data_IF_350596267136
#
_entry.id   IF_350596267136
#
_cell.length_a   1.000
_cell.length_b   1.000
_cell.length_c   1.000
_cell.angle_alpha   90.00
_cell.angle_beta   90.00
_cell.angle_gamma   90.00
#
_symmetry.space_group_name_H-M   'P 1'
#
loop_
_entity.id
_entity.type
_entity.pdbx_description
1 polymer ?
#
# COMPACT_ATOMS: atom_id res chain seq x y z
N UNK A 1 -36.61 16.07 36.74
CA UNK A 1 -35.63 15.47 36.69
C UNK A 1 -35.21 14.80 35.06
N UNK A 2 -34.26 15.15 34.65
CA UNK A 2 -33.78 14.41 33.64
C UNK A 2 -32.47 14.01 33.42
N UNK A 3 -31.85 12.93 33.57
CA UNK A 3 -30.52 12.25 33.51
C UNK A 3 -30.10 12.44 31.90
N UNK A 4 -29.09 13.45 31.96
CA UNK A 4 -28.31 13.26 30.32
C UNK A 4 -27.75 11.70 30.91
N UNK A 5 -27.29 11.47 29.58
CA UNK A 5 -27.03 10.59 28.91
C UNK A 5 -25.59 10.34 29.21
N UNK A 6 -24.66 9.48 29.47
CA UNK A 6 -23.34 9.69 30.24
C UNK A 6 -22.83 9.91 28.90
N UNK A 7 -21.69 10.82 28.94
CA UNK A 7 -21.00 10.87 27.51
C UNK A 7 -19.56 9.58 26.90
N UNK A 8 -19.97 8.84 26.44
CA UNK A 8 -18.88 8.00 25.89
C UNK A 8 -17.80 8.50 25.70
N UNK A 9 -16.24 8.69 26.47
CA UNK A 9 -15.11 9.00 26.24
C UNK A 9 -14.69 7.70 25.61
N UNK A 10 -14.21 7.66 24.02
CA UNK A 10 -13.88 6.95 22.99
C UNK A 10 -12.46 6.90 23.98
N UNK A 11 -12.07 5.92 24.86
CA UNK A 11 -10.54 6.11 25.36
C UNK A 11 -9.70 5.47 24.22
N UNK A 12 -9.00 6.62 23.60
CA UNK A 12 -8.54 6.08 22.13
C UNK A 12 -7.15 6.08 23.07
N UNK A 13 -6.61 4.54 22.65
CA UNK A 13 -5.24 4.15 22.86
C UNK A 13 -4.09 4.69 22.48
N UNK A 14 -3.07 5.58 22.98
CA UNK A 14 -2.10 6.35 22.50
C UNK A 14 -1.41 5.06 21.29
N UNK A 15 -1.05 4.13 21.46
CA UNK A 15 -0.42 3.61 20.73
C UNK A 15 -1.74 3.39 19.23
N UNK A 16 -2.97 3.15 19.51
CA UNK A 16 -3.70 2.93 18.05
C UNK A 16 -3.48 4.35 17.43
N UNK A 17 -3.28 5.04 18.03
CA UNK A 17 -3.67 6.54 17.24
C UNK A 17 -2.20 6.71 16.64
N UNK A 18 -0.89 6.71 17.26
CA UNK A 18 -0.18 6.90 16.64
C UNK A 18 -0.03 5.35 14.97
N UNK A 19 -0.20 4.53 15.64
CA UNK A 19 0.04 3.53 14.10
C UNK A 19 -1.19 4.19 12.71
N UNK A 20 -1.94 4.70 13.63
CA UNK A 20 -3.26 5.35 12.07
C UNK A 20 -2.40 6.62 11.45
N UNK A 21 -1.46 7.32 12.42
CA UNK A 21 -0.96 8.24 11.89
C UNK A 21 0.22 8.42 11.06
N UNK A 22 1.25 6.89 11.74
CA UNK A 22 2.49 6.35 10.54
C UNK A 22 1.80 6.45 9.45
N UNK A 23 0.33 5.67 9.35
CA UNK A 23 -0.38 4.90 7.97
C UNK A 23 -0.77 6.37 7.57
N UNK A 24 -1.17 7.55 7.57
CA UNK A 24 -1.38 8.75 6.89
C UNK A 24 -0.62 9.61 7.00
N UNK A 25 0.43 9.35 6.75
CA UNK A 25 1.82 10.69 7.29
C UNK A 25 0.99 12.18 6.13
N UNK A 26 0.79 11.90 4.74
CA UNK A 26 0.29 13.25 4.01
C UNK A 26 -0.95 13.47 5.03
N UNK A 27 -1.68 13.40 6.07
CA UNK A 27 -3.00 13.61 6.32
C UNK A 27 -3.84 13.77 5.73
N UNK A 28 -3.93 12.76 4.60
CA UNK A 28 -5.39 13.08 3.37
C UNK A 28 -6.48 12.70 3.97
N UNK A 29 -7.38 14.04 3.52
CA UNK A 29 -8.73 13.90 4.01
C UNK A 29 -8.90 12.26 4.20
N UNK A 30 -9.76 12.06 5.47
CA UNK A 30 -10.86 10.90 5.27
C UNK A 30 -12.17 11.30 5.26
N UNK A 31 -13.09 10.31 4.81
CA UNK A 31 -14.16 10.27 4.27
C UNK A 31 -15.09 10.03 5.24
N UNK A 32 -16.38 9.82 5.09
CA UNK A 32 -17.43 9.55 6.03
C UNK A 32 -17.72 8.09 6.64
N UNK A 33 -16.80 7.31 5.63
CA UNK A 33 -16.76 5.66 5.82
C UNK A 33 -15.14 5.58 6.91
N UNK A 34 -14.67 6.63 7.02
CA UNK A 34 -13.16 6.46 7.38
C UNK A 34 -11.85 5.97 6.66
N UNK A 35 -12.05 6.25 5.39
CA UNK A 35 -11.01 5.84 4.15
C UNK A 35 -10.84 7.15 3.63
N UNK A 36 -9.48 6.87 3.14
CA UNK A 36 -8.75 7.87 2.23
C UNK A 36 -8.84 7.85 1.09
N UNK A 37 -8.08 8.86 0.00
CA UNK A 37 -7.81 8.38 -1.23
C UNK A 37 -6.09 8.13 -0.98
N UNK A 38 -5.24 7.50 -1.89
CA UNK A 38 -3.96 7.41 -2.21
C UNK A 38 -3.40 8.60 -2.41
N UNK A 39 -1.95 8.28 -1.31
CA UNK A 39 -1.74 9.59 -1.00
C UNK A 39 -0.85 10.34 -2.58
N UNK A 40 -0.67 9.74 -3.59
CA UNK A 40 -0.03 9.70 -4.81
C UNK A 40 -1.23 9.72 -6.13
N UNK A 41 -1.61 10.39 -6.93
CA UNK A 41 -2.17 10.20 -8.10
C UNK A 41 -1.47 8.87 -9.02
N UNK A 42 -1.91 8.13 -9.73
CA UNK A 42 -1.31 7.17 -10.79
C UNK A 42 -0.48 7.40 -11.42
N UNK A 43 -0.96 8.57 -12.12
CA UNK A 43 0.02 9.12 -13.56
C UNK A 43 1.12 10.11 -12.80
N UNK A 44 0.90 10.84 -11.24
CA UNK A 44 2.38 11.30 -10.89
C UNK A 44 2.99 10.32 -10.03
N UNK A 45 2.21 9.00 -9.20
CA UNK A 45 3.66 7.81 -9.53
C UNK A 45 4.74 8.04 -10.24
N UNK A 46 4.47 7.76 -11.70
CA UNK A 46 5.09 7.64 -12.60
C UNK A 46 6.40 9.14 -12.17
N UNK A 47 6.22 9.71 -12.01
CA UNK A 47 7.50 10.57 -11.83
C UNK A 47 8.34 10.40 -10.80
N UNK A 48 7.65 10.74 -9.53
CA UNK A 48 7.43 10.24 -8.34
C UNK A 48 8.36 9.12 -7.66
N UNK A 49 8.02 8.08 -8.48
CA UNK A 49 8.47 6.52 -8.06
C UNK A 49 9.05 6.01 -9.32
N UNK A 50 9.66 6.98 -10.49
CA UNK A 50 10.78 6.46 -11.52
C UNK A 50 11.20 4.99 -11.93
N UNK A 51 11.86 5.38 -10.28
CA UNK A 51 13.13 3.75 -10.38
C UNK A 51 11.86 2.86 -10.31
N UNK A 52 11.30 2.96 -9.34
CA UNK A 52 10.31 1.81 -9.04
C UNK A 52 8.94 1.71 -10.58
N UNK A 53 8.63 2.55 -11.20
CA UNK A 53 7.92 2.63 -12.81
C UNK A 53 8.48 1.60 -13.54
N UNK A 54 9.74 1.98 -13.57
CA UNK A 54 10.98 1.81 -14.69
C UNK A 54 11.14 0.11 -14.70
N UNK A 55 11.67 -0.53 -13.40
CA UNK A 55 11.31 -1.78 -12.35
C UNK A 55 9.89 -2.87 -13.05
N UNK A 56 8.83 -1.79 -12.58
CA UNK A 56 7.84 -2.50 -13.16
C UNK A 56 7.06 -2.80 -14.68
N UNK A 57 8.16 -2.07 -15.73
CA UNK A 57 8.18 -2.02 -16.72
C UNK A 57 8.65 -3.09 -17.61
N UNK A 58 10.10 -3.78 -17.07
CA UNK A 58 11.06 -4.23 -17.65
C UNK A 58 10.78 -5.35 -16.85
N UNK A 59 10.47 -5.77 -15.35
CA UNK A 59 10.21 -6.72 -14.69
C UNK A 59 9.31 -6.53 -13.69
N UNK A 60 8.19 -7.00 -14.09
CA UNK A 60 6.73 -6.56 -13.21
C UNK A 60 6.62 -7.72 -12.21
N UNK A 61 7.20 -8.83 -12.39
CA UNK A 61 7.53 -9.97 -10.81
C UNK A 61 8.59 -9.40 -9.73
N UNK A 62 9.57 -8.66 -10.36
CA UNK A 62 10.43 -8.47 -9.52
C UNK A 62 9.61 -7.19 -8.93
N UNK A 63 9.39 -6.43 -9.30
CA UNK A 63 8.38 -5.18 -8.72
C UNK A 63 7.37 -5.16 -8.43
N UNK A 64 6.60 -6.56 -7.96
CA UNK A 64 5.60 -7.25 -7.22
C UNK A 64 6.21 -7.89 -6.61
N UNK A 65 7.37 -8.54 -6.46
CA UNK A 65 7.92 -9.59 -4.99
C UNK A 65 8.59 -8.48 -4.57
N UNK A 66 8.73 -7.50 -4.46
CA UNK A 66 9.82 -6.68 -3.58
C UNK A 66 8.75 -6.12 -3.06
N UNK A 67 7.70 -4.95 -3.33
CA UNK A 67 6.51 -4.53 -2.41
C UNK A 67 6.02 -5.77 -1.85
N UNK A 68 5.50 -6.66 -2.09
CA UNK A 68 4.79 -8.27 -1.18
C UNK A 68 5.66 -8.15 -0.21
N UNK A 69 7.30 -8.10 -0.41
CA UNK A 69 7.47 -8.79 0.48
C UNK A 69 8.41 -7.26 1.74
N UNK A 70 7.89 -6.63 1.39
CA UNK A 70 7.68 -4.92 1.70
C UNK A 70 6.67 -4.78 2.89
N UNK A 71 5.54 -5.49 2.36
CA UNK A 71 4.26 -5.74 3.19
C UNK A 71 4.12 -6.23 4.42
N UNK A 72 4.58 -7.93 3.38
CA UNK A 72 4.74 -8.93 4.15
C UNK A 72 5.45 -8.32 5.57
N UNK A 73 6.49 -8.06 5.49
CA UNK A 73 7.22 -7.76 6.82
C UNK A 73 6.44 -6.38 7.47
N UNK A 74 6.15 -5.45 7.09
CA UNK A 74 5.65 -4.52 7.74
C UNK A 74 4.26 -4.99 8.58
N UNK A 75 3.67 -5.42 7.67
CA UNK A 75 2.50 -7.03 8.61
C UNK A 75 3.19 -7.71 9.66
N UNK A 76 4.17 -7.65 9.70
CA UNK A 76 4.49 -8.66 10.37
C UNK A 76 5.59 -8.20 11.92
N UNK A 77 6.43 -7.43 11.74
CA UNK A 77 7.20 -6.86 12.24
C UNK A 77 6.84 -5.03 12.91
N UNK A 78 5.76 -4.53 12.28
CA UNK A 78 5.53 -3.00 12.17
C UNK A 78 6.72 -2.08 11.80
N UNK A 79 7.64 -3.09 11.28
CA UNK A 79 9.12 -1.98 11.21
C UNK A 79 9.21 -2.25 9.42
N UNK A 80 9.91 -1.49 8.89
CA UNK A 80 10.75 -1.24 7.86
C UNK A 80 11.46 -2.46 7.00
N UNK A 81 11.40 -3.03 5.66
CA UNK A 81 11.97 -4.07 5.39
C UNK A 81 13.74 -3.80 5.24
N UNK A 82 14.30 -4.62 5.77
CA UNK A 82 15.72 -4.07 6.08
C UNK A 82 16.63 -3.42 4.74
N UNK A 83 16.31 -4.73 3.85
CA UNK A 83 16.80 -4.38 2.27
C UNK A 83 15.89 -3.68 1.44
N UNK A 84 14.68 -3.19 2.12
CA UNK A 84 13.84 -2.16 0.93
C UNK A 84 13.35 -3.60 -0.04
N UNK A 85 12.82 -4.89 0.39
CA UNK A 85 12.41 -5.51 -0.15
C UNK A 85 13.22 -6.58 -0.99
N UNK A 86 12.82 -7.67 -1.18
CA UNK A 86 13.68 -8.81 -1.36
C UNK A 86 13.16 -9.14 -2.62
N UNK A 87 14.53 -9.69 -3.80
CA UNK A 87 13.80 -9.53 -5.00
C UNK A 87 14.09 -11.30 -5.45
N UNK A 88 13.39 -11.97 -6.71
CA UNK A 88 13.15 -12.98 -7.02
C UNK A 88 12.62 -14.02 -5.71
N UNK A 89 11.55 -13.46 -5.24
CA UNK A 89 10.85 -14.39 -4.34
C UNK A 89 10.29 -15.51 -5.23
N UNK A 90 9.42 -16.41 -3.87
CA UNK A 90 8.48 -17.01 -4.60
C UNK A 90 7.38 -16.39 -5.55
N UNK A 91 6.99 -15.60 -4.69
CA UNK A 91 6.10 -14.39 -5.06
C UNK A 91 6.45 -13.75 -6.42
N UNK A 92 7.38 -13.72 -6.34
CA UNK A 92 8.23 -13.41 -8.07
C UNK A 92 7.50 -14.58 -9.49
N UNK A 93 8.45 -15.50 -8.60
CA UNK A 93 8.10 -16.49 -9.54
C UNK A 93 6.67 -16.89 -9.55
N UNK A 94 6.07 -17.12 -8.82
CA UNK A 94 4.24 -17.09 -9.19
C UNK A 94 4.02 -16.23 -10.06
N UNK A 95 3.96 -14.72 -9.91
CA UNK A 95 3.44 -13.60 -10.75
C UNK A 95 4.40 -13.73 -11.88
N UNK A 96 5.88 -14.39 -12.22
CA UNK A 96 6.00 -14.11 -13.22
C UNK A 96 5.76 -15.44 -14.26
N UNK A 97 5.64 -16.36 -13.73
CA UNK A 97 4.92 -17.57 -14.17
C UNK A 97 3.50 -17.56 -15.02
N UNK A 98 2.34 -17.13 -13.61
CA UNK A 98 1.49 -16.81 -14.32
C UNK A 98 0.67 -15.53 -15.45
N UNK A 99 1.97 -14.91 -15.22
CA UNK A 99 2.23 -13.76 -16.25
C UNK A 99 2.43 -14.09 -17.64
N UNK A 100 3.25 -14.89 -18.01
CA UNK A 100 3.89 -15.71 -18.63
C UNK A 100 3.20 -17.01 -19.66
N UNK A 101 2.30 -17.81 -18.79
CA UNK A 101 1.83 -19.32 -18.70
C UNK A 101 0.29 -18.78 -19.46
N UNK A 102 -0.42 -18.00 -18.33
CA UNK A 102 -1.93 -18.04 -18.04
C UNK A 102 -2.00 -16.61 -18.56
N UNK A 103 -1.37 -15.41 -18.37
CA UNK A 103 -1.40 -14.05 -18.98
C UNK A 103 -2.31 -13.41 -17.77
N UNK A 104 -2.17 -14.34 -16.14
CA UNK A 104 -3.58 -14.47 -14.86
C UNK A 104 -2.62 -13.40 -14.18
N UNK A 105 -1.45 -12.86 -14.39
CA UNK A 105 -0.49 -11.90 -13.51
C UNK A 105 -1.57 -10.89 -12.72
N UNK A 106 -2.37 -10.12 -13.52
CA UNK A 106 -3.30 -9.29 -13.17
C UNK A 106 -4.24 -9.44 -11.80
N UNK A 107 -4.51 -10.98 -11.96
CA UNK A 107 -5.02 -11.08 -10.91
C UNK A 107 -4.23 -11.28 -9.02
N UNK A 108 -2.98 -11.62 -8.77
CA UNK A 108 -1.94 -11.10 -8.16
C UNK A 108 -1.69 -9.84 -7.76
N UNK A 109 -2.07 -8.90 -8.48
CA UNK A 109 -1.57 -7.54 -8.52
C UNK A 109 -3.03 -6.90 -8.07
N UNK A 110 -3.78 -7.33 -8.05
CA UNK A 110 -5.81 -6.50 -7.50
C UNK A 110 -5.59 -7.74 -6.06
N UNK A 111 -5.13 -8.60 -5.75
CA UNK A 111 -4.76 -9.21 -4.37
C UNK A 111 -3.94 -8.18 -3.64
N UNK A 112 -2.52 -7.79 -4.38
CA UNK A 112 -1.70 -6.88 -3.40
C UNK A 112 -2.06 -5.61 -2.94
N UNK A 113 -2.78 -4.72 -4.56
CA UNK A 113 -3.53 -3.57 -4.17
C UNK A 113 -4.77 -4.00 -3.36
N UNK A 114 -4.99 -4.63 -2.95
CA UNK A 114 -6.13 -4.83 -2.05
C UNK A 114 -5.97 -5.03 -0.62
N UNK A 115 -5.00 -5.90 -0.24
CA UNK A 115 -3.79 -5.81 0.88
C UNK A 115 -3.63 -4.32 1.62
N UNK A 116 -3.08 -3.32 0.00
CA UNK A 116 -2.35 -2.08 0.73
C UNK A 116 -3.89 -1.17 0.79
N UNK A 117 -4.48 -0.95 0.10
CA UNK A 117 -5.82 -0.38 0.63
C UNK A 117 -6.36 -0.86 1.80
N UNK A 118 -6.28 -2.35 2.28
CA UNK A 118 -6.91 -2.66 3.64
C UNK A 118 -6.25 -1.75 4.41
N UNK A 119 -5.12 -2.19 4.50
CA UNK A 119 -3.63 -1.63 5.44
C UNK A 119 -3.76 -0.36 5.71
N UNK A 120 -3.98 0.59 4.55
CA UNK A 120 -4.35 2.46 4.55
C UNK A 120 -5.23 3.06 4.73
N UNK A 121 -6.49 1.83 4.66
CA UNK A 121 -8.25 2.24 4.60
C UNK A 121 -8.03 3.59 3.47
N UNK A 122 -7.58 2.92 2.03
CA UNK A 122 -7.79 3.72 1.37
C UNK A 122 -9.35 3.04 0.31
N UNK A 123 -9.89 4.16 0.03
CA UNK A 123 -11.33 4.20 -0.21
C UNK A 123 -11.08 3.88 -1.67
N UNK A 124 -13.04 3.55 -2.78
CA UNK A 124 -12.81 3.65 -4.14
C UNK A 124 -13.23 2.15 -4.58
N UNK A 125 -13.81 2.51 -5.71
CA UNK A 125 -14.39 1.25 -6.26
C UNK A 125 -13.05 0.63 -7.19
N UNK A 126 -12.01 -0.43 -6.31
CA UNK A 126 -11.32 -1.25 -6.63
C UNK A 126 -11.51 -1.84 -7.95
N UNK A 127 -12.56 -1.44 -9.08
CA UNK A 127 -12.96 -2.32 -10.34
C UNK A 127 -12.72 -1.71 -11.86
N UNK A 128 -13.07 -0.67 -11.74
CA UNK A 128 -13.08 -0.08 -13.23
C UNK A 128 -12.03 0.85 -13.64
N UNK A 129 -11.73 2.27 -12.10
CA UNK A 129 -10.36 2.61 -11.94
C UNK A 129 -9.19 1.75 -12.05
N UNK A 130 -9.74 1.04 -11.18
CA UNK A 130 -8.23 -0.29 -11.31
C UNK A 130 -8.07 -1.37 -12.57
N UNK A 131 -9.52 -1.44 -13.07
CA UNK A 131 -8.44 -2.11 -14.43
C UNK A 131 -8.45 -1.23 -15.26
N UNK A 132 -8.73 -0.45 -15.56
CA UNK A 132 -7.77 0.39 -16.59
C UNK A 132 -6.71 0.87 -15.98
N UNK A 133 -6.82 1.30 -14.89
CA UNK A 133 -4.82 1.49 -14.43
C UNK A 133 -4.16 0.20 -14.61
N UNK A 134 -4.91 -0.75 -14.16
CA UNK A 134 -3.73 -2.30 -14.50
C UNK A 134 -3.88 -2.95 -15.62
N UNK A 135 -4.88 -2.68 -16.22
CA UNK A 135 -4.55 -2.66 -18.07
C UNK A 135 -3.66 -1.47 -18.73
N UNK A 136 -3.79 -0.14 -18.40
CA UNK A 136 -3.06 0.66 -19.38
C UNK A 136 -1.80 1.11 -19.14
N UNK A 137 -1.92 1.06 -17.23
CA UNK A 137 -0.51 1.32 -16.70
C UNK A 137 0.02 1.09 -15.41
N UNK A 138 0.20 -0.91 -15.42
CA UNK A 138 0.59 -1.36 -14.43
C UNK A 138 1.62 -1.22 -13.88
N UNK A 139 2.97 -0.31 -14.35
CA UNK A 139 3.90 0.17 -13.58
C UNK A 139 3.41 1.10 -13.00
N UNK A 140 2.77 1.95 -13.03
CA UNK A 140 2.01 3.10 -12.47
C UNK A 140 1.71 3.12 -11.18
N UNK A 141 0.34 1.56 -11.08
CA UNK A 141 0.15 1.27 -10.35
C UNK A 141 1.09 0.67 -9.06
N UNK A 142 1.84 -0.21 -9.30
CA UNK A 142 2.90 -0.65 -8.48
C UNK A 142 4.24 0.45 -8.10
N UNK A 143 4.39 1.28 -8.81
CA UNK A 143 4.73 2.63 -8.51
C UNK A 143 4.22 3.53 -7.26
N UNK A 144 3.08 3.54 -7.50
CA UNK A 144 2.11 4.06 -6.40
C UNK A 144 1.58 3.05 -5.48
N UNK A 145 1.79 1.62 -5.58
CA UNK A 145 1.91 0.96 -4.33
C UNK A 145 3.14 1.02 -3.38
N UNK A 146 4.34 1.36 -4.33
CA UNK A 146 5.36 1.33 -3.48
C UNK A 146 5.89 2.55 -2.87
N UNK A 147 5.21 3.54 -3.59
CA UNK A 147 5.40 4.95 -2.95
C UNK A 147 4.14 4.88 -1.57
N UNK A 148 3.57 4.76 -1.24
CA UNK A 148 2.91 4.37 -0.21
C UNK A 148 3.13 3.39 0.92
N UNK A 149 4.13 2.30 0.75
CA UNK A 149 4.34 1.79 1.74
C UNK A 149 6.16 2.95 1.86
N UNK A 150 6.59 3.26 1.16
CA UNK A 150 7.58 4.39 1.76
C UNK A 150 7.08 5.51 2.27
N UNK A 151 5.90 5.94 2.50
CA UNK A 151 5.66 6.42 3.38
C UNK A 151 5.58 5.88 4.76
N UNK A 152 4.86 4.99 4.95
CA UNK A 152 4.83 4.22 6.30
C UNK A 152 6.23 3.87 6.77
N UNK A 153 7.40 3.53 5.53
CA UNK A 153 8.62 3.25 5.66
C UNK A 153 9.37 3.94 6.46
N UNK A 154 9.11 5.59 5.95
CA UNK A 154 9.72 6.89 6.15
C UNK A 154 9.44 7.30 7.66
N UNK A 155 8.08 7.02 7.70
CA UNK A 155 7.33 7.50 9.40
C UNK A 155 8.10 6.75 10.27
N UNK A 156 8.11 5.60 10.42
CA UNK A 156 8.21 4.43 11.27
C UNK A 156 10.23 4.48 11.53
N UNK A 157 10.76 5.19 10.30
CA UNK A 157 12.76 5.35 10.79
C UNK A 157 12.64 6.37 11.29
N UNK A 158 11.81 7.86 11.02
CA UNK A 158 11.84 8.59 11.74
C UNK A 158 11.37 8.86 13.17
N UNK A 159 10.33 7.81 13.46
CA UNK A 159 9.90 7.53 14.85
C UNK A 159 10.79 6.76 16.13
N UNK A 160 11.99 6.80 15.25
CA UNK A 160 13.22 6.06 16.48
C UNK A 160 13.10 5.36 17.36
N UNK A 161 13.23 4.19 17.42
CA UNK A 161 12.49 2.78 18.23
C UNK A 161 12.33 3.45 19.35
N UNK A 162 10.59 2.91 20.13
CA UNK A 162 10.33 3.04 21.21
C UNK A 162 11.17 1.75 22.14
#
# INVERSE_FOLDING_TARGET
>A
MHGHPPHHQVMTQPAFQHAMEVRNMNHVPVDSSGKRDWSHGCCSSMCDGCAMCCCATWCPCIAYGKIKSRVAHLERNNYPHPSGGDICTTDCWLHGCLSSFCALGWVLQIGLRSSIRNRYRIGGCGGCGDCWCSMCCTPCSLAQESLELELEEHALKGAGKF
#
